data_IF_550574738395
#
_entry.id   IF_550574738395
#
_cell.length_a   1.000
_cell.length_b   1.000
_cell.length_c   1.000
_cell.angle_alpha   90.00
_cell.angle_beta   90.00
_cell.angle_gamma   90.00
#
_symmetry.space_group_name_H-M   'P 1'
#
loop_
_entity.id
_entity.type
_entity.pdbx_description
1 polymer ?
#
# COMPACT_ATOMS: atom_id res chain seq x y z
N UNK A 1 4.09 2.18 -16.65
CA UNK A 1 3.38 3.90 -16.19
C UNK A 1 4.96 4.59 -15.88
N UNK A 2 4.77 5.85 -16.52
CA UNK A 2 6.44 6.46 -15.97
C UNK A 2 6.89 7.13 -14.97
N UNK A 3 5.50 7.25 -14.03
CA UNK A 3 5.78 7.23 -12.53
C UNK A 3 6.45 6.31 -11.60
N UNK A 4 6.24 5.07 -12.01
CA UNK A 4 6.98 4.23 -11.07
C UNK A 4 8.38 3.99 -11.08
N UNK A 5 8.87 3.91 -12.48
CA UNK A 5 10.14 4.37 -12.07
C UNK A 5 11.42 5.38 -11.75
N UNK A 6 10.35 6.28 -11.27
CA UNK A 6 10.88 7.85 -10.08
C UNK A 6 10.53 6.95 -8.82
N UNK A 7 9.51 6.83 -8.53
CA UNK A 7 9.28 6.17 -7.33
C UNK A 7 9.94 5.33 -6.51
N UNK A 8 10.46 3.77 -8.25
CA UNK A 8 11.26 2.90 -7.59
C UNK A 8 12.62 3.47 -7.15
N UNK A 9 13.29 4.07 -8.25
CA UNK A 9 14.56 4.88 -7.36
C UNK A 9 14.81 5.70 -6.22
N UNK A 10 13.26 6.49 -5.78
CA UNK A 10 13.12 6.76 -4.92
C UNK A 10 13.19 5.38 -3.46
N UNK A 11 12.39 4.73 -3.64
CA UNK A 11 12.42 3.55 -2.72
C UNK A 11 13.93 3.10 -2.55
N UNK A 12 14.57 2.65 -3.41
CA UNK A 12 15.87 1.93 -3.73
C UNK A 12 17.15 2.85 -3.04
N UNK A 13 16.67 4.10 -2.82
CA UNK A 13 17.88 5.16 -1.90
C UNK A 13 17.45 4.79 -0.89
N UNK A 14 16.10 5.08 -0.28
CA UNK A 14 15.54 4.86 1.40
C UNK A 14 15.93 3.70 2.03
N UNK A 15 16.18 2.48 1.25
CA UNK A 15 16.40 0.87 1.40
C UNK A 15 17.97 0.70 1.66
N UNK A 16 18.40 1.73 0.77
CA UNK A 16 19.67 1.31 0.41
C UNK A 16 20.92 0.85 1.69
N UNK A 17 21.52 0.35 2.06
CA UNK A 17 22.10 -0.33 3.06
C UNK A 17 21.11 -1.20 4.08
N UNK A 18 20.27 -1.37 3.34
CA UNK A 18 19.53 -1.94 4.91
C UNK A 18 19.07 -3.27 4.56
N UNK A 19 19.49 -3.96 6.00
CA UNK A 19 18.91 -5.44 5.64
C UNK A 19 17.29 -5.57 5.27
N UNK A 20 16.71 -6.54 5.05
CA UNK A 20 15.41 -7.51 4.80
C UNK A 20 14.80 -6.64 5.55
N UNK A 21 14.73 -7.32 6.67
CA UNK A 21 13.56 -6.84 7.53
C UNK A 21 13.07 -5.23 7.73
N UNK A 22 14.34 -4.58 7.69
CA UNK A 22 14.27 -3.05 7.98
C UNK A 22 13.78 -2.38 6.80
N UNK A 23 14.18 -3.23 5.10
CA UNK A 23 13.46 -2.88 4.22
C UNK A 23 12.35 -3.21 4.11
N UNK A 24 11.50 -4.35 4.15
CA UNK A 24 9.81 -4.10 4.77
C UNK A 24 9.67 -3.13 5.51
N UNK A 25 9.75 -2.92 6.71
CA UNK A 25 9.45 -2.34 7.95
C UNK A 25 9.61 -0.40 6.45
N UNK A 26 10.75 -0.09 6.27
CA UNK A 26 10.50 1.06 5.81
C UNK A 26 9.85 1.57 4.59
N UNK A 27 9.64 0.84 3.26
CA UNK A 27 8.50 0.48 2.90
C UNK A 27 6.97 0.67 3.32
N UNK A 28 6.50 -0.12 4.31
CA UNK A 28 5.65 -0.39 4.89
C UNK A 28 5.33 1.10 5.26
N UNK A 29 6.34 1.72 6.30
CA UNK A 29 6.01 3.28 7.39
C UNK A 29 5.93 4.06 6.08
N UNK A 30 6.31 4.38 5.07
CA UNK A 30 5.99 4.95 3.60
C UNK A 30 4.70 5.11 3.14
N UNK A 31 3.92 3.62 2.77
CA UNK A 31 2.83 3.44 2.75
C UNK A 31 1.69 3.90 3.81
N UNK A 32 2.14 3.41 5.12
CA UNK A 32 1.12 4.20 6.20
C UNK A 32 1.19 5.58 6.20
N UNK A 33 2.28 6.12 5.96
CA UNK A 33 2.21 7.79 5.92
C UNK A 33 1.74 8.47 4.68
N UNK A 34 1.88 7.79 3.77
CA UNK A 34 0.83 8.19 2.41
C UNK A 34 -0.70 7.87 2.60
N UNK A 35 -1.09 6.82 3.18
CA UNK A 35 -2.45 6.68 3.92
C UNK A 35 -3.03 7.40 4.48
N UNK A 36 -2.55 7.91 5.64
CA UNK A 36 -2.66 8.51 6.60
C UNK A 36 -2.94 9.77 5.84
N UNK A 37 -1.39 10.69 5.24
CA UNK A 37 -1.48 11.81 4.72
C UNK A 37 -2.45 12.11 3.67
N UNK A 38 -2.27 11.48 2.95
CA UNK A 38 -3.54 11.41 1.53
C UNK A 38 -4.60 10.93 1.65
N UNK A 39 -5.09 9.87 2.22
CA UNK A 39 -6.30 9.65 2.39
C UNK A 39 -6.82 8.96 3.54
N UNK A 40 -6.50 9.99 4.57
CA UNK A 40 -6.74 10.12 5.89
C UNK A 40 -7.60 8.65 6.62
N UNK A 41 -6.24 7.76 6.01
CA UNK A 41 -6.76 6.48 6.48
C UNK A 41 -6.70 6.36 8.15
N UNK A 42 -7.62 5.61 8.91
CA UNK A 42 -7.27 4.96 10.63
C UNK A 42 -7.03 3.67 10.49
N UNK A 43 -5.98 3.49 11.66
CA UNK A 43 -5.44 2.34 11.90
C UNK A 43 -4.08 2.23 12.34
N UNK A 44 -3.90 1.29 13.23
CA UNK A 44 -2.31 1.44 14.06
C UNK A 44 -1.39 0.17 12.77
N UNK A 45 -1.76 0.19 11.84
CA UNK A 45 -1.10 -0.44 10.85
C UNK A 45 -1.46 -0.76 9.17
N UNK A 46 -0.62 -0.83 8.18
CA UNK A 46 -0.98 -0.88 6.47
C UNK A 46 -2.50 -1.84 6.66
N UNK A 47 -2.41 -3.45 7.39
CA UNK A 47 -4.09 -3.77 6.84
C UNK A 47 -5.00 -3.01 7.39
N UNK A 48 -4.94 -2.27 8.61
CA UNK A 48 -6.17 -1.91 9.07
C UNK A 48 -6.63 -0.40 8.42
N UNK A 49 -5.24 -0.14 7.64
CA UNK A 49 -5.50 1.23 7.03
C UNK A 49 -6.04 1.07 5.68
N UNK A 50 -5.90 -0.52 5.17
CA UNK A 50 -6.12 -0.86 3.72
C UNK A 50 -7.72 -0.98 3.65
N UNK A 51 -8.39 -1.40 5.04
CA UNK A 51 -9.43 -2.11 5.12
C UNK A 51 -10.50 -0.50 5.71
N UNK A 52 -9.96 0.28 6.42
CA UNK A 52 -10.17 1.42 6.67
C UNK A 52 -10.94 2.18 5.15
N UNK A 53 -10.02 1.61 4.51
CA UNK A 53 -10.32 2.55 2.97
C UNK A 53 -10.95 1.26 1.75
N UNK A 54 -11.84 0.58 2.47
CA UNK A 54 -12.15 -0.69 1.51
C UNK A 54 -13.58 0.29 0.85
N UNK A 55 -13.64 -0.33 -0.28
CA UNK A 55 -14.26 0.67 -1.65
C UNK A 55 -13.89 1.96 -2.02
N UNK A 56 -12.80 2.51 -1.28
CA UNK A 56 -12.05 3.92 -1.35
C UNK A 56 -11.70 3.77 -2.47
N UNK A 57 -10.43 2.50 -2.19
CA UNK A 57 -9.42 1.85 -3.12
C UNK A 57 -10.20 1.16 -3.94
N UNK A 58 -9.44 1.20 -5.30
CA UNK A 58 -9.68 0.22 -6.54
C UNK A 58 -9.56 -0.75 -5.98
N UNK A 59 -10.31 -2.44 -5.91
CA UNK A 59 -10.33 -3.66 -5.14
C UNK A 59 -8.50 -4.05 -5.57
N UNK A 60 -7.73 -3.82 -6.41
CA UNK A 60 -6.58 -4.25 -7.15
C UNK A 60 -5.59 -3.70 -6.12
N UNK A 61 -5.79 -2.42 -5.55
CA UNK A 61 -5.14 -1.31 -4.81
C UNK A 61 -5.16 -1.89 -3.68
N UNK A 62 -6.16 -2.30 -3.06
CA UNK A 62 -6.37 -2.65 -1.26
C UNK A 62 -6.04 -4.13 -1.35
N UNK A 63 -6.25 -5.15 -2.13
CA UNK A 63 -5.58 -6.61 -1.87
C UNK A 63 -4.00 -6.76 -1.85
N UNK A 64 -3.16 -5.35 -2.58
CA UNK A 64 -1.80 -5.29 -2.71
C UNK A 64 -1.39 -4.99 -1.24
N UNK A 65 -2.01 -3.82 -1.10
CA UNK A 65 -1.61 -3.62 0.90
C UNK A 65 -2.09 -4.44 1.75
N UNK A 66 -2.72 -5.37 1.18
CA UNK A 66 -3.27 -6.66 2.38
C UNK A 66 -2.28 -7.58 2.44
N UNK A 67 -1.87 -7.65 1.21
CA UNK A 67 -0.46 -8.76 0.64
C UNK A 67 1.32 -8.03 1.46
N UNK A 68 1.18 -7.03 1.46
CA UNK A 68 2.03 -6.18 1.66
C UNK A 68 2.27 -6.29 2.87
N UNK A 69 0.93 -5.98 4.04
CA UNK A 69 1.06 -5.94 5.30
C UNK A 69 1.22 -7.45 5.85
N UNK A 70 1.02 -8.50 5.26
CA UNK A 70 1.29 -9.56 5.58
C UNK A 70 3.02 -10.16 5.20
N UNK A 71 3.39 -9.64 4.57
CA UNK A 71 5.04 -9.72 4.24
C UNK A 71 5.54 -8.94 5.38
N UNK A 72 5.03 -7.88 5.57
CA UNK A 72 5.26 -6.99 6.86
C UNK A 72 5.25 -7.74 8.17
N UNK A 73 4.51 -8.46 8.69
CA UNK A 73 4.45 -9.10 9.72
C UNK A 73 4.90 -10.75 9.89
N UNK A 74 5.62 -10.80 8.56
CA UNK A 74 5.75 -11.78 8.40
C UNK A 74 7.59 -11.13 9.15
N UNK A 75 8.13 -10.31 8.62
CA UNK A 75 9.17 -9.49 8.71
C UNK A 75 9.52 -9.29 10.08
N UNK A 76 8.18 -9.00 10.73
CA UNK A 76 8.53 -8.43 12.19
C UNK A 76 8.47 -9.68 13.25
N UNK A 77 7.77 -10.80 13.05
CA UNK A 77 7.25 -11.62 13.93
C UNK A 77 8.99 -12.89 13.28
N UNK A 78 9.29 -12.72 12.29
CA UNK A 78 10.40 -13.69 11.86
C UNK A 78 11.47 -13.13 11.78
N UNK A 79 11.91 -12.04 12.25
CA UNK A 79 13.25 -11.18 12.04
C UNK A 79 14.37 -11.69 11.62
N UNK A 80 14.94 -13.12 12.97
CA UNK A 80 16.11 -13.51 12.10
C UNK A 80 16.58 -14.32 11.19
N UNK A 81 15.03 -15.30 10.90
CA UNK A 81 14.98 -15.92 9.48
C UNK A 81 14.74 -15.17 8.49
N UNK A 82 13.74 -14.40 8.73
CA UNK A 82 13.11 -13.38 7.31
C UNK A 82 14.49 -12.80 6.75
N UNK A 83 13.68 -13.17 5.33
CA UNK A 83 14.74 -13.25 4.00
C UNK A 83 13.47 -12.48 2.69
N UNK A 84 14.48 -11.25 1.69
CA UNK A 84 13.60 -10.90 1.00
C UNK A 84 14.51 -11.90 -0.42
N UNK A 85 13.65 -13.01 -0.76
CA UNK A 85 13.99 -13.85 -1.84
C UNK A 85 14.51 -12.91 -2.82
N UNK A 86 13.12 -12.44 -3.42
CA UNK A 86 13.46 -11.15 -4.29
C UNK A 86 13.28 -9.56 -4.15
N UNK A 87 14.29 -8.80 -3.64
CA UNK A 87 14.22 -7.75 -2.70
C UNK A 87 13.80 -6.58 -4.09
N UNK A 88 14.57 -6.93 -5.29
CA UNK A 88 14.21 -5.44 -6.00
C UNK A 88 12.79 -5.40 -6.77
N UNK A 89 12.30 -6.96 -6.50
CA UNK A 89 10.89 -6.86 -7.36
C UNK A 89 10.23 -6.69 -5.88
N UNK A 90 9.93 -6.65 -4.93
CA UNK A 90 9.26 -6.52 -4.15
C UNK A 90 9.37 -4.66 -4.03
N UNK A 91 10.45 -4.28 -3.96
CA UNK A 91 10.67 -3.01 -4.19
C UNK A 91 10.12 -2.34 -5.58
N UNK A 92 10.44 -2.49 -6.66
CA UNK A 92 9.38 -2.53 -7.65
C UNK A 92 7.70 -2.75 -7.35
N UNK A 93 7.20 -3.49 -6.80
CA UNK A 93 5.85 -3.76 -6.14
C UNK A 93 5.49 -2.86 -5.61
N UNK A 94 6.12 -2.01 -4.64
CA UNK A 94 5.68 -1.24 -3.66
C UNK A 94 6.15 0.19 -4.10
N UNK A 95 6.56 0.27 -5.45
CA UNK A 95 7.06 1.51 -6.46
C UNK A 95 5.69 1.52 -7.15
N UNK A 96 5.29 0.57 -7.05
CA UNK A 96 3.75 0.64 -8.41
C UNK A 96 2.59 0.98 -7.57
N UNK A 97 2.38 0.19 -6.09
CA UNK A 97 1.40 0.48 -5.08
C UNK A 97 1.35 1.94 -4.80
N UNK A 98 2.50 2.85 -4.46
CA UNK A 98 2.47 4.02 -4.27
C UNK A 98 2.47 5.05 -5.29
N UNK A 99 2.77 4.49 -6.41
CA UNK A 99 2.41 5.37 -7.84
C UNK A 99 1.19 5.05 -7.88
N UNK A 100 0.25 4.42 -7.35
CA UNK A 100 -1.32 4.40 -7.17
C UNK A 100 -1.51 4.99 -6.28
N UNK A 101 -1.27 4.63 -5.52
CA UNK A 101 -1.55 5.71 -4.09
C UNK A 101 -1.62 7.45 -4.28
N UNK A 102 -0.67 7.69 -5.50
CA UNK A 102 -0.47 9.24 -5.71
C UNK A 102 -1.24 9.69 -6.81
N UNK A 103 -1.43 8.12 -7.52
CA UNK A 103 -2.20 8.89 -9.33
C UNK A 103 -3.95 8.35 -8.94
N UNK A 104 -4.48 7.30 -8.01
CA UNK A 104 -5.49 7.49 -7.98
C UNK A 104 -6.52 9.03 -7.50
N UNK A 105 -7.66 8.74 -8.12
CA UNK A 105 -8.44 10.67 -7.92
C UNK A 105 -9.10 9.92 -6.41
N UNK A 106 -9.17 10.42 -5.64
CA UNK A 106 -9.68 10.70 -4.87
C UNK A 106 -11.27 10.30 -4.99
N UNK A 107 -12.17 9.06 -4.55
CA UNK A 107 -13.15 8.93 -4.59
C UNK A 107 -14.23 9.63 -3.69
N UNK A 108 -14.87 10.41 -4.31
CA UNK A 108 -15.69 11.40 -3.48
C UNK A 108 -16.76 10.64 -2.31
N UNK A 109 -17.29 10.76 -1.33
CA UNK A 109 -17.66 10.06 -0.19
C UNK A 109 -19.08 9.93 -0.76
N UNK A 110 -19.36 10.75 -1.36
CA UNK A 110 -21.40 10.92 -2.93
C UNK A 110 -20.78 9.66 -3.85
N UNK A 111 -19.69 8.53 -4.22
CA UNK A 111 -19.51 7.91 -5.19
C UNK A 111 -20.00 6.56 -4.26
N UNK A 112 -19.76 6.66 -3.48
CA UNK A 112 -20.18 5.34 -2.41
C UNK A 112 -21.41 4.91 -2.12
N UNK A 113 -22.10 6.54 -2.36
CA UNK A 113 -23.74 6.39 -1.84
C UNK A 113 -24.40 6.56 -3.43
N UNK A 114 -23.87 6.54 -4.45
CA UNK A 114 -24.29 6.61 -5.89
C UNK A 114 -24.34 4.86 -6.42
N UNK A 115 -23.08 4.52 -5.41
CA UNK A 115 -22.92 2.97 -5.77
C UNK A 115 -24.04 2.16 -4.80
N UNK A 116 -24.16 2.61 -4.09
CA UNK A 116 -24.86 1.70 -3.38
C UNK A 116 -26.89 2.41 -3.46
N UNK A 117 -26.87 3.47 -3.83
CA UNK A 117 -28.19 3.48 -4.87
C UNK A 117 -28.38 3.35 -6.01
N UNK A 118 -27.66 2.94 -6.35
CA UNK A 118 -27.29 1.66 -7.80
C UNK A 118 -27.75 0.78 -7.96
N UNK A 119 -27.33 0.31 -6.15
CA UNK A 119 -27.49 -0.95 -6.04
C UNK A 119 -28.64 -2.04 -5.33
N UNK A 120 -29.36 -0.79 -4.74
CA UNK A 120 -30.49 -0.65 -3.99
C UNK A 120 -31.85 -0.42 -4.61
N UNK A 121 -31.52 0.35 -6.02
CA UNK A 121 -32.50 1.05 -6.44
C UNK A 121 -32.68 0.86 -7.75
N UNK A 122 -31.28 -0.08 -8.74
CA UNK A 122 -31.25 -0.55 -9.92
C UNK A 122 -31.08 -2.12 -10.30
N UNK A 123 -33.51 -2.44 -10.18
CA UNK A 123 -33.97 -2.92 -10.84
C UNK A 123 -35.18 -2.71 -10.17
#
# INVERSE_FOLDING_TARGET
MPGSTTYQRQIEKLVHRKGDVETVLVMSSLLEKTLKERWRAEGRGLGQMARNLQGQLGRGLEDDLRRFAGLRNKAAHEAESFRLYNRQQTIHRVAIIYARLQEAPKKPWWTILQQIGAALFGN
#
